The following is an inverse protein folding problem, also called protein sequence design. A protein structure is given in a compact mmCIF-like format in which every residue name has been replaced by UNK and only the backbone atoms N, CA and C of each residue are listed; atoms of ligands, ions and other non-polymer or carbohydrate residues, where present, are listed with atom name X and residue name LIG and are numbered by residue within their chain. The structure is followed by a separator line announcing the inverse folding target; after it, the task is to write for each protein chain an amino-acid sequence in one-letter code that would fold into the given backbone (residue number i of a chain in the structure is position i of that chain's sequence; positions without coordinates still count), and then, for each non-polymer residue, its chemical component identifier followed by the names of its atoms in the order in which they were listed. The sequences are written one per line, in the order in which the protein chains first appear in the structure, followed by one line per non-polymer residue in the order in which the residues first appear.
data_IF_832608518579
#
_entry.id   IF_832608518579
#
_cell.length_a   1.000
_cell.length_b   1.000
_cell.length_c   1.000
_cell.angle_alpha   90.00
_cell.angle_beta   90.00
_cell.angle_gamma   90.00
#
_symmetry.space_group_name_H-M   'P 1'
#
loop_
_entity.id
_entity.type
_entity.pdbx_description
1 polymer ?
#
# COMPACT_ATOMS: atom_id res chain seq x y z
N UNK A 1 -7.43 15.38 4.44
CA UNK A 1 -6.35 16.15 5.23
C UNK A 1 -4.97 16.12 4.65
N UNK A 2 -4.57 14.88 4.94
CA UNK A 2 -3.38 14.31 4.44
C UNK A 2 -3.42 13.72 3.08
N UNK A 3 -4.27 12.85 2.74
CA UNK A 3 -4.24 12.39 1.22
C UNK A 3 -4.51 13.29 0.11
N UNK A 4 -5.19 14.70 0.65
CA UNK A 4 -5.70 15.04 -0.76
C UNK A 4 -4.12 16.14 -0.83
N UNK A 5 -3.00 16.01 -0.07
CA UNK A 5 -1.92 16.36 -0.20
C UNK A 5 -0.81 15.80 -0.89
N UNK A 6 -0.89 14.28 -0.47
CA UNK A 6 -0.29 13.66 -1.41
C UNK A 6 -0.72 12.73 -2.44
N UNK A 7 -2.02 12.72 -2.52
CA UNK A 7 -2.38 12.11 -3.39
C UNK A 7 -1.99 12.12 -5.28
N UNK A 8 -1.35 13.50 -5.39
CA UNK A 8 -0.83 13.38 -6.76
C UNK A 8 0.28 13.26 -7.15
N UNK A 9 1.15 12.00 -5.66
CA UNK A 9 2.49 11.45 -6.06
C UNK A 9 2.13 9.98 -5.79
N UNK A 10 0.82 9.78 -5.69
CA UNK A 10 0.31 8.45 -5.27
C UNK A 10 0.98 6.98 -6.53
N UNK A 11 1.57 7.59 -7.31
CA UNK A 11 1.64 6.35 -8.32
C UNK A 11 3.22 6.28 -8.13
N UNK A 12 4.27 7.50 -7.46
CA UNK A 12 5.38 7.47 -7.06
C UNK A 12 5.63 6.74 -5.56
N UNK A 13 4.89 6.99 -4.78
CA UNK A 13 4.61 6.31 -3.20
C UNK A 13 4.79 4.90 -3.62
N UNK A 14 3.74 4.24 -4.66
CA UNK A 14 3.23 2.91 -4.52
C UNK A 14 4.19 2.21 -5.28
N UNK A 15 5.10 2.73 -6.38
CA UNK A 15 6.19 2.54 -6.65
C UNK A 15 7.31 2.26 -5.19
N UNK A 16 7.82 3.46 -5.15
CA UNK A 16 8.48 3.32 -4.00
C UNK A 16 7.95 2.03 -2.62
N UNK A 17 7.07 2.32 -2.29
CA UNK A 17 6.34 1.17 -1.02
C UNK A 17 6.73 -0.42 -1.62
N UNK A 18 6.43 -0.50 -3.03
CA UNK A 18 6.52 -1.67 -3.30
C UNK A 18 7.76 -2.28 -3.30
N UNK A 19 8.49 -1.29 -4.13
CA UNK A 19 10.30 -1.42 -4.54
C UNK A 19 10.88 -1.83 -3.27
N UNK A 20 10.68 -1.00 -1.86
CA UNK A 20 11.04 -1.34 -0.53
C UNK A 20 10.85 -2.43 -0.16
N UNK A 21 9.68 -2.77 -0.39
CA UNK A 21 8.79 -3.98 0.80
C UNK A 21 9.47 -5.41 -0.61
N UNK A 22 9.65 -5.36 -1.47
CA UNK A 22 10.85 -6.38 -2.53
C UNK A 22 11.92 -6.47 -1.99
N UNK A 23 12.76 -5.73 -1.78
CA UNK A 23 14.15 -5.37 -1.29
C UNK A 23 14.39 -5.57 0.37
N UNK A 24 13.83 -5.21 0.99
CA UNK A 24 13.87 -4.84 2.58
C UNK A 24 12.94 -6.56 3.34
N UNK A 25 11.89 -6.85 2.84
CA UNK A 25 11.35 -7.89 2.66
C UNK A 25 11.28 -9.13 1.92
N UNK A 26 12.47 -9.29 1.29
CA UNK A 26 12.50 -10.54 0.18
C UNK A 26 11.63 -11.95 0.16
N UNK A 27 11.20 -12.55 1.24
CA UNK A 27 10.06 -13.32 1.62
C UNK A 27 8.66 -12.89 0.54
N UNK A 28 8.41 -11.44 0.25
CA UNK A 28 7.26 -11.17 -0.19
C UNK A 28 6.88 -11.19 -1.89
N UNK A 29 8.17 -11.69 -2.09
CA UNK A 29 8.67 -11.46 -3.30
C UNK A 29 7.91 -12.74 -4.06
N UNK A 30 7.57 -13.70 -3.04
CA UNK A 30 6.85 -15.09 -3.58
C UNK A 30 5.52 -15.23 -4.08
N UNK A 31 4.87 -13.93 -3.79
CA UNK A 31 3.69 -13.62 -4.43
C UNK A 31 3.77 -13.05 -5.81
N UNK A 32 4.86 -12.13 -6.19
CA UNK A 32 5.00 -12.01 -7.12
C UNK A 32 6.47 -12.71 -8.68
N UNK A 33 6.24 -14.03 -8.06
CA UNK A 33 7.06 -14.71 -8.40
C UNK A 33 6.94 -15.56 -10.50
N UNK A 34 5.45 -14.93 -10.71
CA UNK A 34 5.31 -15.49 -12.16
C UNK A 34 5.77 -13.80 -12.67
N UNK A 35 6.01 -12.58 -12.75
CA UNK A 35 6.89 -11.66 -13.20
C UNK A 35 8.26 -11.57 -13.70
N UNK A 36 8.70 -11.12 -15.05
CA UNK A 36 9.81 -11.62 -15.26
C UNK A 36 11.15 -11.02 -14.88
N UNK A 37 10.59 -9.77 -13.80
CA UNK A 37 11.26 -9.00 -13.62
C UNK A 37 10.88 -8.39 -12.27
N UNK A 38 11.19 -8.61 -11.62
CA UNK A 38 10.77 -8.29 -9.62
C UNK A 38 12.21 -7.78 -9.08
N UNK A 39 12.21 -6.28 -9.71
CA UNK A 39 13.22 -5.70 -8.94
C UNK A 39 13.01 -3.96 -8.94
N UNK A 40 13.20 -3.19 -8.13
CA UNK A 40 13.03 -1.98 -7.87
C UNK A 40 12.71 -1.12 -9.14
N UNK A 41 11.56 -0.59 -9.18
CA UNK A 41 11.58 0.42 -10.20
C UNK A 41 10.85 -0.30 -11.34
N UNK A 42 11.10 -1.56 -11.69
CA UNK A 42 10.86 -2.41 -12.86
C UNK A 42 9.36 -2.09 -13.25
N UNK A 43 8.66 -2.59 -14.87
CA UNK A 43 7.39 -1.93 -15.46
C UNK A 43 6.47 -2.93 -14.35
N UNK A 44 6.56 -3.95 -13.84
CA UNK A 44 5.67 -4.75 -13.05
C UNK A 44 5.16 -3.93 -11.59
N UNK A 45 6.62 -3.59 -11.55
CA UNK A 45 6.09 -2.89 -10.12
C UNK A 45 5.84 -1.36 -10.05
N UNK A 46 6.23 -0.64 -11.14
CA UNK A 46 5.35 0.46 -11.42
C UNK A 46 3.99 0.09 -11.45
N UNK A 47 3.59 -0.33 -12.43
CA UNK A 47 2.10 -0.81 -12.51
C UNK A 47 1.48 -0.98 -11.89
N UNK A 48 2.20 -2.00 -10.88
CA UNK A 48 1.27 -2.60 -9.69
C UNK A 48 0.89 -1.33 -8.25
N UNK A 49 2.33 -0.95 -8.09
CA UNK A 49 2.03 0.32 -7.39
C UNK A 49 1.19 1.29 -7.54
N UNK A 50 0.84 1.63 -9.17
CA UNK A 50 -0.47 2.62 -9.44
C UNK A 50 -1.82 1.63 -8.56
N UNK A 51 -1.51 0.26 -8.99
CA UNK A 51 -3.07 -0.39 -8.58
C UNK A 51 -3.38 -0.56 -6.89
N UNK A 52 -2.02 -0.51 -6.19
CA UNK A 52 -2.03 -0.71 -5.01
C UNK A 52 -2.30 0.55 -4.59
N UNK A 53 -2.37 1.70 -4.99
CA UNK A 53 -2.59 3.01 -4.08
C UNK A 53 -3.10 3.37 -4.68
N UNK A 54 -4.05 2.86 -5.88
CA UNK A 54 -5.47 2.91 -6.49
C UNK A 54 -6.20 2.76 -5.13
N UNK A 55 -6.21 1.29 -4.39
CA UNK A 55 -6.53 1.08 -3.56
C UNK A 55 -6.74 1.31 -2.43
N UNK A 56 -6.00 2.04 -2.19
CA UNK A 56 -6.04 3.27 -0.88
C UNK A 56 -6.59 4.54 -1.45
N UNK A 57 -6.51 4.62 -2.37
CA UNK A 57 -7.59 6.10 -2.48
C UNK A 57 -9.54 5.26 -2.37
N UNK A 58 -9.58 4.44 -3.08
CA UNK A 58 -10.72 3.63 -2.73
C UNK A 58 -11.05 3.92 -1.28
N UNK A 59 -10.44 2.97 -0.53
CA UNK A 59 -9.94 3.23 0.48
C UNK A 59 -10.85 4.39 1.44
N UNK A 60 -9.71 5.75 1.24
CA UNK A 60 -9.59 7.19 1.52
C UNK A 60 -11.57 7.02 1.42
N UNK A 61 -11.61 6.66 -0.04
CA UNK A 61 -13.41 7.50 -0.23
C UNK A 61 -14.54 6.34 0.39
N UNK A 62 -13.92 5.17 1.10
CA UNK A 62 -14.68 4.52 1.71
C UNK A 62 -14.92 4.51 3.58
N UNK A 63 -14.21 5.71 4.02
CA UNK A 63 -13.25 5.30 5.12
C UNK A 63 -14.78 5.17 5.67
N UNK A 64 -15.88 5.38 6.25
CA UNK A 64 -16.89 4.99 7.23
C UNK A 64 -17.62 3.74 6.97
N UNK A 65 -16.79 3.10 6.08
CA UNK A 65 -17.39 1.44 6.10
C UNK A 65 -16.40 0.52 5.09
N UNK A 66 -15.15 0.31 5.69
CA UNK A 66 -13.79 -0.13 5.14
C UNK A 66 -14.07 -2.10 4.04
N UNK A 67 -15.13 -2.62 5.42
CA UNK A 67 -15.56 -3.84 5.71
C UNK A 67 -16.41 -4.11 3.96
N UNK A 68 -17.26 -3.50 3.82
CA UNK A 68 -18.41 -3.43 2.40
C UNK A 68 -17.55 -2.99 1.16
N UNK A 69 -16.90 -1.35 1.96
CA UNK A 69 -16.41 -0.89 0.46
C UNK A 69 -14.97 -1.82 -0.08
N UNK A 70 -14.84 -2.31 0.65
CA UNK A 70 -13.00 -3.69 0.16
C UNK A 70 -13.57 -4.78 0.21
N UNK A 71 -14.55 -5.25 0.21
CA UNK A 71 -15.08 -6.36 -0.03
C UNK A 71 -14.19 -7.36 -1.49
N UNK A 72 -14.36 -6.73 -2.63
CA UNK A 72 -13.98 -7.51 -3.43
C UNK A 72 -12.35 -7.68 -3.62
N UNK A 73 -12.10 -6.35 -2.91
CA UNK A 73 -10.16 -6.66 -2.68
C UNK A 73 -9.73 -7.88 -1.92
N UNK A 74 -10.49 -7.78 -0.62
CA UNK A 74 -10.37 -8.77 0.10
C UNK A 74 -10.90 -10.33 -0.34
N UNK A 75 -11.29 -10.44 -0.99
CA UNK A 75 -11.93 -11.86 -1.84
C UNK A 75 -11.01 -12.06 -2.69
N UNK A 76 -10.58 -11.25 -3.67
CA UNK A 76 -9.03 -11.23 -4.38
C UNK A 76 -8.29 -11.63 -3.53
N UNK A 77 -7.78 -10.88 -2.28
CA UNK A 77 -6.47 -10.99 -2.06
C UNK A 77 -6.55 -12.46 -0.91
N UNK A 78 -7.59 -12.81 -0.31
CA UNK A 78 -7.85 -13.93 0.70
C UNK A 78 -7.97 -15.15 -0.28
N UNK A 79 -8.63 -15.46 -1.63
CA UNK A 79 -9.16 -16.59 -1.92
C UNK A 79 -8.50 -16.71 -3.34
N UNK A 80 -8.00 -16.12 -3.83
CA UNK A 80 -7.46 -16.18 -5.08
C UNK A 80 -6.08 -15.73 -4.98
N UNK A 81 -5.65 -15.27 -4.55
CA UNK A 81 -3.98 -15.03 -4.69
C UNK A 81 -3.67 -15.79 -3.30
N UNK A 82 -4.50 -16.08 -2.17
CA UNK A 82 -4.04 -16.25 -1.21
C UNK A 82 -2.99 -15.79 -0.52
N UNK A 83 -2.71 -14.15 -0.30
CA UNK A 83 -1.67 -13.09 0.34
C UNK A 83 -1.65 -13.66 1.87
N UNK A 84 -0.83 -13.84 2.48
CA UNK A 84 -0.97 -14.55 4.11
C UNK A 84 -1.00 -12.79 4.58
N UNK A 85 -2.14 -12.38 5.17
CA UNK A 85 -2.45 -11.09 5.75
C UNK A 85 -0.90 -10.48 6.54
N UNK A 86 0.03 -11.26 7.05
CA UNK A 86 1.08 -10.54 7.75
C UNK A 86 1.51 -9.74 7.19
N UNK A 87 1.30 -10.01 5.34
CA UNK A 87 2.16 -9.19 4.61
C UNK A 87 1.80 -7.71 4.14
N UNK A 88 0.33 -7.44 4.98
CA UNK A 88 -0.18 -6.17 4.94
C UNK A 88 0.37 -5.52 5.52
N UNK A 89 0.64 -5.78 6.97
CA UNK A 89 1.64 -4.50 7.77
C UNK A 89 2.83 -4.56 7.55
N UNK A 90 3.40 -5.10 6.57
CA UNK A 90 4.72 -5.02 6.09
C UNK A 90 4.74 -3.55 5.34
N UNK A 91 3.61 -3.81 3.93
CA UNK A 91 3.67 -2.84 2.88
C UNK A 91 2.91 -1.60 3.57
N UNK A 92 1.78 -1.49 4.94
CA UNK A 92 1.72 -0.59 5.44
C UNK A 92 2.99 0.21 5.97
N UNK A 93 3.90 -0.36 6.47
CA UNK A 93 4.99 0.14 7.17
C UNK A 93 5.80 0.90 5.82
N UNK A 94 6.28 0.36 4.71
CA UNK A 94 6.59 0.75 3.84
C UNK A 94 5.76 2.03 2.89
N UNK A 95 4.76 2.14 3.27
CA UNK A 95 3.85 3.15 2.37
C UNK A 95 4.36 4.19 3.72
N UNK A 96 4.36 4.11 4.85
CA UNK A 96 4.66 4.73 5.42
C UNK A 96 5.41 5.71 6.01
N UNK A 97 6.78 4.93 5.63
CA UNK A 97 8.40 5.32 5.53
C UNK A 97 8.14 6.24 4.09
N UNK A 98 7.76 5.92 3.28
CA UNK A 98 7.55 6.58 1.98
C UNK A 98 7.27 7.88 1.83
N UNK A 99 5.73 7.99 2.62
CA UNK A 99 5.32 9.46 2.54
C UNK A 99 6.17 10.29 3.61
N UNK A 100 6.69 9.30 4.90
CA UNK A 100 7.41 10.30 5.46
C UNK A 100 8.97 10.94 4.73
N UNK A 101 9.50 10.31 3.94
CA UNK A 101 10.62 10.73 2.96
C UNK A 101 10.00 11.39 2.17
N UNK A 102 8.72 11.28 1.47
CA UNK A 102 8.60 11.98 0.70
C UNK A 102 7.69 13.81 1.01
N UNK A 103 7.17 13.76 1.97
CA UNK A 103 6.35 14.66 2.91
C UNK A 103 6.88 14.72 4.37
N UNK A 104 7.50 14.97 4.70
CA UNK A 104 8.61 14.98 6.17
C UNK A 104 7.29 16.20 6.69
N UNK A 105 7.20 17.32 6.22
CA UNK A 105 6.31 18.43 6.62
C UNK A 105 4.79 18.22 6.98
N UNK A 106 4.21 17.19 5.78
CA UNK A 106 2.89 17.17 6.28
C UNK A 106 2.62 15.65 6.89
N UNK A 107 3.63 14.85 7.01
CA UNK A 107 3.63 13.77 7.59
C UNK A 107 4.28 13.78 9.23
N UNK A 108 3.34 14.86 9.94
CA UNK A 108 3.48 15.18 11.55
C UNK A 108 3.13 13.43 12.46
N UNK A 109 3.25 13.81 13.56
CA UNK A 109 2.97 12.75 14.33
C UNK A 109 1.55 12.24 14.54
N UNK A 110 0.85 13.59 14.63
CA UNK A 110 -0.97 13.14 14.33
C UNK A 110 -1.38 13.05 13.41
N UNK A 111 -0.28 13.13 11.90
CA UNK A 111 -0.78 12.38 10.86
C UNK A 111 -0.65 11.39 10.56
N UNK A 112 0.81 10.85 10.74
CA UNK A 112 1.22 9.64 11.26
C UNK A 112 -0.24 8.35 11.66
N UNK A 113 -0.45 8.88 13.13
CA UNK A 113 -0.83 7.55 14.06
C UNK A 113 -2.21 8.07 13.34
N UNK A 114 -2.96 8.70 12.63
CA UNK A 114 -4.28 8.78 11.67
C UNK A 114 -4.13 7.79 10.34
N UNK A 115 -2.63 8.27 10.44
CA UNK A 115 -2.78 7.22 8.71
C UNK A 115 -2.68 5.00 9.05
N UNK A 116 -1.45 5.59 10.19
CA UNK A 116 -1.75 4.26 10.73
C UNK A 116 -2.56 3.80 11.01
N UNK A 117 -3.46 3.73 11.97
CA UNK A 117 -4.60 3.51 12.20
C UNK A 117 -5.55 2.94 10.85
N UNK A 118 -5.89 4.21 10.02
CA UNK A 118 -6.24 3.67 8.55
C UNK A 118 -5.49 2.56 8.02
N UNK A 119 -4.57 2.40 7.97
CA UNK A 119 -3.52 1.48 6.98
C UNK A 119 -3.87 0.09 7.73
N UNK A 120 -4.44 0.08 8.96
CA UNK A 120 -4.14 -1.12 10.22
C UNK A 120 -5.71 -1.73 9.86
N UNK A 121 -6.71 -0.95 9.71
CA UNK A 121 -8.32 -0.82 9.30
C UNK A 121 -8.25 -1.53 8.04
N UNK A 122 -7.66 -0.81 6.89
CA UNK A 122 -7.64 -1.24 5.72
C UNK A 122 -7.09 -2.71 5.32
N UNK A 123 -6.16 -3.07 6.33
CA UNK A 123 -5.37 -4.36 6.15
C UNK A 123 -6.47 -5.30 7.27
N UNK A 124 -7.33 -5.16 7.82
CA UNK A 124 -8.29 -6.09 8.63
C UNK A 124 -9.51 -6.30 7.89
N UNK A 125 -10.01 -4.57 6.56
CA UNK A 125 -11.67 -5.29 5.68
C UNK A 125 -11.27 -6.53 5.00
#
# INVERSE_FOLDING_TARGET
ALWSKISKSSDAIGNDALSRMIVVYPQTKTYFSHWPDVTPGSAHIKAHGIKVMGGIALAVSKIDDLTIGLSDLSEQHAFKLRVDPANFKILNHCILVVISIMFPKDFTPEAHVSLDKFLSAVALA
#
